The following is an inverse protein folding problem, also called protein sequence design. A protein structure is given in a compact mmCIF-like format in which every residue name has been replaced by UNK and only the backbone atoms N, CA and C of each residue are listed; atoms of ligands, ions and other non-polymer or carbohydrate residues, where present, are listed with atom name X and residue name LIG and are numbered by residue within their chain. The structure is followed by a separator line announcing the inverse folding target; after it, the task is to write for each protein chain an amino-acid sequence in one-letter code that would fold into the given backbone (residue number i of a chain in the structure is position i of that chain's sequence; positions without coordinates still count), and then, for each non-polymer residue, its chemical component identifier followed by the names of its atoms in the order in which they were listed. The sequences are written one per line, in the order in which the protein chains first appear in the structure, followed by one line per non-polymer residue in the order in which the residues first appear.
data_IF_946974804396
#
_entry.id   IF_946974804396
#
_cell.length_a   1.000
_cell.length_b   1.000
_cell.length_c   1.000
_cell.angle_alpha   90.00
_cell.angle_beta   90.00
_cell.angle_gamma   90.00
#
_symmetry.space_group_name_H-M   'P 1'
#
loop_
_entity.id
_entity.type
_entity.pdbx_description
1 polymer ?
#
# COMPACT_ATOMS: atom_id res chain seq x y z
N UNK A 1 29.94 13.45 -6.92
CA UNK A 1 28.47 14.01 -6.66
C UNK A 1 28.05 13.38 -8.31
N UNK A 2 26.92 12.81 -8.02
CA UNK A 2 26.61 11.81 -9.04
C UNK A 2 25.21 12.75 -9.34
N UNK A 3 24.77 13.47 -10.16
CA UNK A 3 23.92 13.84 -11.17
C UNK A 3 22.85 12.57 -11.10
N UNK A 4 21.91 12.86 -11.37
CA UNK A 4 20.21 12.00 -11.39
C UNK A 4 20.48 11.93 -12.94
N UNK A 5 20.65 10.55 -13.49
CA UNK A 5 20.48 10.69 -14.89
C UNK A 5 18.90 10.05 -15.51
N UNK A 6 17.91 10.15 -14.66
CA UNK A 6 16.89 9.53 -14.64
C UNK A 6 15.70 10.58 -15.14
N UNK A 7 16.17 12.42 -15.63
CA UNK A 7 15.14 13.37 -16.03
C UNK A 7 15.07 13.08 -17.52
N UNK A 8 16.43 12.79 -18.21
CA UNK A 8 16.86 13.00 -19.64
C UNK A 8 15.95 12.18 -20.68
N UNK A 9 15.34 10.96 -19.99
CA UNK A 9 14.88 9.89 -21.33
C UNK A 9 12.88 10.53 -21.96
N UNK A 10 12.60 11.32 -21.35
CA UNK A 10 10.98 11.70 -21.46
C UNK A 10 10.67 13.14 -21.49
N UNK A 11 11.61 14.28 -21.18
CA UNK A 11 11.23 15.62 -21.57
C UNK A 11 9.90 16.38 -20.48
N UNK A 12 9.56 15.11 -19.91
CA UNK A 12 8.63 15.49 -19.08
C UNK A 12 7.17 15.57 -19.10
N UNK A 13 7.34 14.52 -20.22
CA UNK A 13 6.14 13.91 -21.42
C UNK A 13 4.80 12.73 -20.35
N UNK A 14 5.98 12.29 -19.48
CA UNK A 14 5.21 10.86 -18.74
C UNK A 14 5.21 11.09 -16.84
N UNK A 15 3.86 11.56 -16.26
CA UNK A 15 3.63 11.26 -15.15
C UNK A 15 4.11 10.08 -14.13
N UNK A 16 4.90 10.00 -13.43
CA UNK A 16 5.13 8.76 -12.41
C UNK A 16 3.70 8.05 -11.86
N UNK A 17 3.54 6.97 -12.23
CA UNK A 17 2.32 6.06 -11.46
C UNK A 17 2.84 5.46 -10.42
N UNK A 18 1.82 6.05 -8.87
CA UNK A 18 2.10 5.08 -7.76
C UNK A 18 1.53 3.91 -7.27
N UNK A 19 2.49 3.03 -6.74
CA UNK A 19 2.26 1.82 -6.95
C UNK A 19 1.98 1.03 -5.59
N UNK A 20 1.55 0.57 -5.16
CA UNK A 20 1.56 0.28 -3.61
C UNK A 20 2.90 -1.21 -3.44
N UNK A 21 3.77 -0.63 -2.21
CA UNK A 21 4.76 -1.93 -2.16
C UNK A 21 4.58 -2.98 -2.27
N UNK A 22 3.86 -3.87 -2.02
CA UNK A 22 3.50 -4.99 -1.84
C UNK A 22 3.02 -5.94 -3.20
N UNK A 23 2.76 -5.04 -4.13
CA UNK A 23 2.77 -5.54 -5.73
C UNK A 23 3.74 -6.46 -6.47
N UNK A 24 3.48 -7.85 -6.67
CA UNK A 24 4.11 -8.97 -7.28
C UNK A 24 4.77 -8.83 -8.58
N UNK A 25 5.86 -8.46 -9.49
CA UNK A 25 6.32 -8.21 -10.70
C UNK A 25 5.64 -9.94 -11.48
N UNK A 26 5.07 -9.58 -12.47
CA UNK A 26 4.71 -11.10 -13.34
C UNK A 26 5.81 -11.80 -13.68
N UNK A 27 6.43 -13.09 -13.29
CA UNK A 27 7.14 -13.99 -12.80
C UNK A 27 8.14 -13.49 -13.79
N UNK A 28 9.33 -14.21 -12.81
CA UNK A 28 11.34 -14.02 -13.49
C UNK A 28 11.46 -14.70 -14.33
N UNK A 29 10.61 -15.02 -15.59
CA UNK A 29 11.08 -16.18 -16.19
C UNK A 29 11.87 -16.35 -17.26
N UNK A 30 12.19 -14.78 -17.57
CA UNK A 30 14.01 -14.74 -18.45
C UNK A 30 14.78 -14.10 -17.26
N UNK A 31 15.07 -13.92 -16.18
CA UNK A 31 15.98 -13.72 -14.94
C UNK A 31 16.90 -12.60 -14.95
N UNK A 32 16.70 -11.59 -15.64
CA UNK A 32 17.18 -10.55 -15.60
C UNK A 32 16.66 -8.80 -15.82
N UNK A 33 15.73 -8.81 -14.99
CA UNK A 33 14.84 -8.03 -14.67
C UNK A 33 14.69 -8.14 -13.09
N UNK A 34 15.25 -6.94 -12.16
CA UNK A 34 15.48 -6.70 -11.20
C UNK A 34 14.01 -6.34 -10.31
N UNK A 35 13.46 -6.51 -9.45
CA UNK A 35 12.31 -5.36 -8.77
C UNK A 35 12.60 -3.26 -9.06
N UNK A 36 13.75 -2.92 -9.24
CA UNK A 36 14.09 -1.83 -9.47
C UNK A 36 14.63 -1.35 -10.74
N UNK A 37 14.68 -2.53 -11.92
CA UNK A 37 14.34 -2.37 -13.36
C UNK A 37 13.14 -2.08 -13.92
N UNK A 38 12.30 -3.09 -13.39
CA UNK A 38 10.97 -2.79 -13.76
C UNK A 38 10.24 -1.98 -13.05
N UNK A 39 10.26 -1.17 -11.92
CA UNK A 39 10.09 0.29 -11.44
C UNK A 39 10.81 1.01 -11.99
N UNK A 40 11.65 1.23 -12.41
CA UNK A 40 12.50 1.94 -13.75
C UNK A 40 11.92 2.18 -14.83
N UNK A 41 11.64 1.03 -15.13
CA UNK A 41 10.82 1.16 -16.90
C UNK A 41 9.47 1.40 -16.80
N UNK A 42 8.44 1.28 -15.45
CA UNK A 42 7.20 1.57 -15.60
C UNK A 42 7.34 2.92 -15.02
N UNK A 43 8.50 3.66 -14.41
CA UNK A 43 8.25 4.27 -13.37
C UNK A 43 7.24 4.57 -12.55
N UNK A 44 7.19 3.50 -11.70
CA UNK A 44 6.85 2.88 -10.44
C UNK A 44 6.86 4.13 -9.12
N UNK A 45 6.92 4.78 -8.82
CA UNK A 45 6.37 5.08 -7.48
C UNK A 45 5.97 4.70 -6.17
N UNK A 46 7.03 3.89 -5.84
CA UNK A 46 6.42 2.89 -4.66
C UNK A 46 6.00 3.81 -3.03
N UNK A 47 5.04 4.37 -3.09
CA UNK A 47 4.75 5.08 -1.69
C UNK A 47 4.26 4.47 -0.86
N UNK A 48 4.57 3.80 0.18
CA UNK A 48 3.76 3.98 1.27
C UNK A 48 2.88 4.66 1.98
N UNK A 49 1.52 4.32 1.04
CA UNK A 49 0.23 5.18 1.33
C UNK A 49 0.16 5.48 3.22
N UNK A 50 -0.15 6.55 4.05
CA UNK A 50 -0.09 7.21 5.09
C UNK A 50 -1.38 6.13 5.86
N UNK A 51 -0.54 4.55 6.19
CA UNK A 51 -1.29 4.43 7.12
C UNK A 51 -2.70 4.89 7.82
N UNK A 52 -2.42 6.14 8.58
CA UNK A 52 -3.82 6.51 8.89
C UNK A 52 -4.38 6.79 8.03
N UNK A 53 -4.34 7.10 7.32
CA UNK A 53 -5.17 7.63 5.63
C UNK A 53 -5.48 6.14 5.35
N UNK A 54 -4.78 5.59 5.08
CA UNK A 54 -5.38 4.02 4.37
C UNK A 54 -6.57 3.90 5.97
N UNK A 55 -5.91 3.56 7.41
CA UNK A 55 -6.89 3.20 8.18
C UNK A 55 -8.17 4.19 8.03
N UNK A 56 -8.41 5.53 8.07
CA UNK A 56 -9.30 5.84 7.97
C UNK A 56 -10.37 5.61 6.78
N UNK A 57 -9.86 5.19 5.78
CA UNK A 57 -10.71 5.10 4.16
C UNK A 57 -11.02 3.73 4.61
N UNK A 58 -10.39 2.24 5.38
CA UNK A 58 -10.99 1.05 6.04
C UNK A 58 -12.24 1.64 6.80
N UNK A 59 -12.09 2.48 7.53
CA UNK A 59 -13.60 2.37 8.75
C UNK A 59 -14.99 3.23 7.94
N UNK A 60 -14.23 4.11 6.95
CA UNK A 60 -15.27 4.89 6.25
C UNK A 60 -16.05 3.91 5.50
N UNK A 61 -15.79 3.12 4.60
CA UNK A 61 -15.97 1.85 3.95
C UNK A 61 -16.12 0.75 4.71
N UNK A 62 -15.85 0.39 5.92
CA UNK A 62 -16.63 -0.33 6.41
C UNK A 62 -18.16 -0.02 7.26
N UNK A 63 -18.29 0.86 7.47
CA UNK A 63 -19.41 1.43 8.15
C UNK A 63 -20.31 1.71 6.61
N UNK A 64 -20.10 2.41 5.27
CA UNK A 64 -20.77 2.25 4.35
C UNK A 64 -21.65 0.57 3.93
N UNK A 65 -20.03 -0.06 4.00
CA UNK A 65 -20.44 -1.73 4.11
C UNK A 65 -21.77 -2.26 4.21
N UNK A 66 -21.41 -1.96 6.25
CA UNK A 66 -22.10 -2.49 6.90
C UNK A 66 -23.83 -2.12 6.85
N UNK A 67 -23.68 -0.78 6.62
CA UNK A 67 -24.85 -0.27 7.01
C UNK A 67 -25.99 -0.62 5.44
N UNK A 68 -25.09 -0.91 4.41
CA UNK A 68 -26.00 -1.34 3.08
C UNK A 68 -26.25 -2.76 3.20
N UNK A 69 -25.30 -3.92 3.60
CA UNK A 69 -25.30 -5.22 4.02
C UNK A 69 -26.71 -5.57 4.52
N UNK A 70 -27.54 -4.91 5.28
CA UNK A 70 -28.87 -5.42 6.22
C UNK A 70 -29.73 -5.20 4.63
N UNK A 71 -29.73 -4.11 3.89
CA UNK A 71 -31.04 -4.31 2.61
C UNK A 71 -30.32 -4.85 1.26
N UNK A 72 -29.46 -5.98 1.36
CA UNK A 72 -28.81 -6.40 0.12
C UNK A 72 -29.90 -7.66 -0.01
N UNK A 73 -30.20 -8.35 -1.08
CA UNK A 73 -30.41 -9.36 -1.44
C UNK A 73 -29.62 -11.01 -1.76
N UNK A 74 -28.25 -10.30 -0.84
CA UNK A 74 -27.05 -11.08 -0.72
C UNK A 74 -27.87 -12.80 0.29
N UNK A 75 -26.96 -13.78 -0.09
CA UNK A 75 -27.78 -14.86 0.78
C UNK A 75 -26.41 -14.72 2.26
N UNK A 76 -26.86 -15.53 3.02
CA UNK A 76 -26.37 -15.35 4.54
C UNK A 76 -24.99 -15.67 4.05
N UNK A 77 -24.54 -16.67 3.18
CA UNK A 77 -23.06 -17.12 2.95
C UNK A 77 -22.39 -15.79 2.52
N UNK A 78 -22.87 -15.34 1.35
CA UNK A 78 -22.09 -13.97 1.12
C UNK A 78 -21.92 -12.64 2.04
N UNK A 79 -23.17 -12.55 2.34
CA UNK A 79 -22.65 -11.30 3.62
C UNK A 79 -21.94 -11.66 4.37
N UNK A 80 -21.85 -13.15 5.11
CA UNK A 80 -20.61 -13.89 5.79
C UNK A 80 -18.93 -13.57 5.31
N UNK A 81 -18.88 -13.77 4.21
CA UNK A 81 -17.56 -14.05 3.29
C UNK A 81 -17.58 -12.25 3.20
N UNK A 82 -18.33 -11.39 3.19
CA UNK A 82 -18.07 -9.96 3.30
C UNK A 82 -17.49 -9.56 4.36
N UNK A 83 -18.13 -9.82 5.51
CA UNK A 83 -18.01 -9.37 6.80
C UNK A 83 -16.34 -10.13 7.34
N UNK A 84 -16.35 -11.30 6.83
CA UNK A 84 -15.23 -11.55 7.30
C UNK A 84 -13.91 -11.12 6.42
N UNK A 85 -13.99 -10.44 5.13
CA UNK A 85 -12.99 -9.83 4.35
C UNK A 85 -12.66 -8.46 5.38
N UNK A 86 -13.87 -8.10 5.47
CA UNK A 86 -13.68 -6.70 6.35
C UNK A 86 -12.57 -7.12 7.33
N UNK A 87 -12.57 -7.74 8.44
CA UNK A 87 -12.12 -7.97 9.27
C UNK A 87 -10.99 -8.28 9.09
N UNK A 88 -10.46 -8.90 7.68
CA UNK A 88 -8.62 -9.64 7.74
C UNK A 88 -8.18 -7.91 7.28
N UNK A 89 -8.91 -6.94 6.28
CA UNK A 89 -8.50 -6.42 6.21
C UNK A 89 -7.83 -5.70 7.33
N UNK A 90 -8.64 -5.40 8.50
CA UNK A 90 -8.73 -4.71 9.59
C UNK A 90 -7.31 -5.15 10.46
N UNK A 91 -7.33 -6.48 10.47
CA UNK A 91 -6.24 -7.48 11.17
C UNK A 91 -4.57 -7.17 10.39
N UNK A 92 -4.89 -7.44 8.84
CA UNK A 92 -3.25 -7.04 8.11
C UNK A 92 -3.34 -5.30 8.62
N UNK A 93 -3.97 -4.18 8.59
CA UNK A 93 -4.12 -3.04 8.86
C UNK A 93 -2.96 -2.69 10.05
N UNK A 94 -3.57 -3.46 11.31
CA UNK A 94 -3.37 -3.67 12.68
C UNK A 94 -2.06 -4.37 12.96
N UNK A 95 -1.67 -5.23 11.83
CA UNK A 95 -0.28 -6.04 11.92
C UNK A 95 1.20 -5.00 11.56
N UNK A 96 0.36 -4.08 10.06
CA UNK A 96 1.45 -3.37 9.92
C UNK A 96 1.96 -2.09 10.60
N UNK A 97 0.72 -1.44 11.15
CA UNK A 97 0.76 -0.14 12.34
C UNK A 97 2.18 -1.05 13.54
N UNK A 98 1.56 -2.16 13.95
CA UNK A 98 2.96 -2.65 14.55
C UNK A 98 4.10 -2.72 13.98
N UNK A 99 3.65 -3.17 13.00
CA UNK A 99 5.73 -2.96 12.15
C UNK A 99 6.21 -1.79 12.15
N UNK A 100 5.28 -1.25 11.71
CA UNK A 100 5.59 0.81 12.05
C UNK A 100 5.97 1.02 12.92
N UNK A 101 5.71 0.50 14.24
CA UNK A 101 5.67 1.42 15.42
C UNK A 101 7.43 0.50 15.92
N UNK A 102 7.40 -0.49 15.76
CA UNK A 102 8.62 -1.65 15.97
C UNK A 102 9.74 -1.09 15.44
N UNK A 103 9.71 -0.34 14.11
CA UNK A 103 10.43 -0.11 13.29
C UNK A 103 11.32 1.73 13.65
N UNK A 104 10.34 2.46 14.58
CA UNK A 104 10.51 3.86 14.78
C UNK A 104 11.83 3.44 15.99
N UNK A 105 12.94 4.45 16.29
CA UNK A 105 13.65 4.38 17.31
C UNK A 105 13.53 5.02 18.58
N UNK A 106 13.66 4.61 19.97
CA UNK A 106 13.15 5.85 20.92
C UNK A 106 13.30 6.94 20.72
N UNK A 107 12.80 7.93 21.21
CA UNK A 107 13.00 8.99 21.05
C UNK A 107 13.79 9.76 22.82
N UNK A 108 14.74 9.11 23.38
CA UNK A 108 15.95 9.34 24.07
C UNK A 108 17.08 10.15 23.49
N UNK A 109 17.38 10.53 22.63
CA UNK A 109 18.94 11.32 22.27
C UNK A 109 18.89 12.53 21.53
N UNK A 110 17.70 13.30 21.74
CA UNK A 110 17.32 14.90 21.25
C UNK A 110 17.70 15.75 22.54
N UNK A 111 17.98 15.54 23.33
CA UNK A 111 18.74 16.74 24.43
C UNK A 111 20.01 16.42 24.86
N UNK A 112 20.73 16.86 24.71
CA UNK A 112 22.38 17.10 24.31
C UNK A 112 23.41 16.31 23.44
N UNK A 113 23.76 17.06 22.31
CA UNK A 113 24.36 17.09 21.77
C UNK A 113 24.71 18.65 20.71
#
# INVERSE_FOLDING_TARGET
MNKSHSSELDHGLIEPISVPTNHRIPDPWTGTATPGEYDRYFRLARDDMDLAEWTRSCLDLNARITDDLEFTSLDENDKRAILIGLVTVQSITMSRWLTTLSRQPIPSEREHA
#
